data_IF_706482415003
#
_entry.id   IF_706482415003
#
_cell.length_a   1.000
_cell.length_b   1.000
_cell.length_c   1.000
_cell.angle_alpha   90.00
_cell.angle_beta   90.00
_cell.angle_gamma   90.00
#
_symmetry.space_group_name_H-M   'P 1'
#
loop_
_entity.id
_entity.type
_entity.pdbx_description
1 polymer ?
#
# COMPACT_ATOMS: atom_id res chain seq x y z
N UNK A 1 5.89 38.35 2.97
CA UNK A 1 5.39 38.15 1.20
C UNK A 1 5.44 37.34 1.13
N UNK A 2 3.93 36.52 0.91
CA UNK A 2 3.39 35.63 -0.46
C UNK A 2 3.68 36.24 -1.84
N UNK A 3 4.85 35.90 -2.68
CA UNK A 3 5.18 35.52 -4.00
C UNK A 3 4.05 34.93 -4.52
N UNK A 4 3.26 35.55 -4.73
CA UNK A 4 1.54 35.37 -5.57
C UNK A 4 2.38 35.41 -6.92
N UNK A 5 2.60 33.65 -7.49
CA UNK A 5 2.98 33.10 -8.54
C UNK A 5 1.87 33.44 -9.13
N UNK A 6 2.15 34.02 -10.73
CA UNK A 6 1.09 33.84 -11.88
C UNK A 6 0.07 32.57 -11.52
N UNK A 7 -1.11 32.95 -11.70
CA UNK A 7 -2.43 31.57 -11.72
C UNK A 7 -1.53 30.57 -12.50
N UNK A 8 -1.56 30.49 -13.73
CA UNK A 8 -1.05 29.71 -14.74
C UNK A 8 0.11 28.61 -14.43
N UNK A 9 1.13 29.44 -13.30
CA UNK A 9 2.51 29.11 -13.16
C UNK A 9 1.68 27.64 -12.13
N UNK A 10 1.41 28.12 -11.02
CA UNK A 10 0.47 27.67 -10.18
C UNK A 10 -0.44 26.06 -10.64
N UNK A 11 -0.81 26.51 -11.18
CA UNK A 11 -2.00 25.51 -11.79
C UNK A 11 -1.20 24.31 -12.33
N UNK A 12 0.15 24.75 -12.86
CA UNK A 12 1.10 23.70 -13.70
C UNK A 12 1.90 22.72 -12.77
N UNK A 13 2.23 23.56 -12.24
CA UNK A 13 2.86 22.68 -10.51
C UNK A 13 1.82 21.79 -9.91
N UNK A 14 0.49 22.61 -9.61
CA UNK A 14 -0.42 21.26 -8.98
C UNK A 14 -0.79 20.16 -9.95
N UNK A 15 -1.08 20.59 -11.25
CA UNK A 15 -1.13 19.44 -12.20
C UNK A 15 -0.25 18.02 -12.31
N UNK A 16 1.36 18.74 -12.25
CA UNK A 16 2.41 17.80 -12.15
C UNK A 16 2.50 17.25 -11.14
N UNK A 17 2.07 17.66 -10.07
CA UNK A 17 2.03 17.04 -8.47
C UNK A 17 0.76 16.41 -8.40
N UNK A 18 -0.13 16.06 -8.90
CA UNK A 18 -1.40 15.63 -9.02
C UNK A 18 -1.21 14.24 -9.94
N UNK A 19 -0.40 14.50 -11.22
CA UNK A 19 0.08 13.57 -12.08
C UNK A 19 1.32 12.28 -11.39
N UNK A 20 2.22 12.96 -10.87
CA UNK A 20 2.93 12.30 -9.86
C UNK A 20 2.40 11.70 -8.79
N UNK A 21 1.20 11.72 -8.19
CA UNK A 21 0.26 11.28 -6.83
C UNK A 21 -0.34 10.02 -7.44
N UNK A 22 -0.91 10.40 -8.86
CA UNK A 22 -1.85 9.18 -9.49
C UNK A 22 -0.95 8.39 -9.97
N UNK A 23 0.31 8.64 -10.55
CA UNK A 23 1.49 7.30 -11.08
C UNK A 23 1.50 6.72 -9.49
N UNK A 24 1.93 7.19 -8.81
CA UNK A 24 2.35 6.48 -7.39
C UNK A 24 1.40 5.42 -6.67
N UNK A 25 0.03 6.01 -6.96
CA UNK A 25 -1.20 5.47 -6.16
C UNK A 25 -1.28 4.12 -7.36
N UNK A 26 -1.06 4.27 -8.30
CA UNK A 26 -1.52 2.90 -8.89
C UNK A 26 -0.21 2.54 -8.90
N UNK A 27 0.79 2.26 -8.40
CA UNK A 27 2.19 1.38 -8.67
C UNK A 27 2.30 0.70 -7.40
N UNK A 28 1.33 1.69 -5.44
CA UNK A 28 1.36 1.04 -4.76
C UNK A 28 -0.14 0.18 -4.65
N UNK A 29 -1.03 0.44 -5.54
CA UNK A 29 -1.96 -0.88 -5.42
C UNK A 29 -1.96 -1.96 -6.40
N UNK A 30 -0.92 -1.97 -7.15
CA UNK A 30 -0.29 -2.67 -8.00
C UNK A 30 0.31 -4.13 -7.30
N UNK A 31 1.32 -3.20 -6.17
CA UNK A 31 1.61 -3.92 -5.37
C UNK A 31 1.07 -4.83 -4.00
N UNK A 32 0.24 -3.64 -3.36
CA UNK A 32 -1.02 -4.33 -2.46
C UNK A 32 -1.39 -5.57 -3.48
N UNK A 33 -2.00 -5.50 -4.54
CA UNK A 33 -2.42 -6.99 -5.44
C UNK A 33 -1.82 -8.13 -4.94
N UNK A 34 -0.18 -7.57 -5.51
CA UNK A 34 0.94 -8.54 -5.20
C UNK A 34 0.59 -9.25 -4.31
N UNK A 35 1.09 -8.37 -3.32
CA UNK A 35 1.09 -8.66 -1.69
C UNK A 35 0.16 -9.17 -1.15
N UNK A 36 -1.27 -9.26 -1.36
CA UNK A 36 -2.22 -10.06 -1.46
C UNK A 36 -2.45 -11.23 -1.56
N UNK A 37 -1.47 -11.54 -3.24
CA UNK A 37 -1.97 -12.93 -3.58
C UNK A 37 -0.90 -13.57 -2.74
N UNK A 38 0.50 -13.39 -2.18
CA UNK A 38 1.24 -13.93 -1.69
C UNK A 38 1.09 -14.11 -0.08
N UNK A 39 0.73 -13.34 0.26
CA UNK A 39 -0.08 -13.62 1.50
C UNK A 39 -1.74 -14.61 1.57
N UNK A 40 -2.06 -14.36 0.88
CA UNK A 40 -2.92 -16.05 0.55
C UNK A 40 -2.64 -17.25 0.62
N UNK A 41 -1.36 -17.08 -0.40
CA UNK A 41 -0.43 -18.39 -0.54
C UNK A 41 0.45 -19.25 0.23
N UNK A 42 0.70 -17.79 1.33
CA UNK A 42 1.49 -18.13 2.58
C UNK A 42 0.72 -18.62 4.03
N UNK A 43 -0.60 -18.04 3.67
CA UNK A 43 -1.88 -18.93 5.11
C UNK A 43 -2.32 -20.21 4.25
N UNK A 44 -1.99 -21.02 3.17
CA UNK A 44 -2.28 -21.79 2.85
C UNK A 44 -1.19 -22.87 3.60
N UNK A 45 0.07 -22.36 3.08
CA UNK A 45 1.18 -22.83 3.37
C UNK A 45 1.24 -23.05 5.01
N UNK A 46 0.67 -21.70 5.76
CA UNK A 46 1.10 -22.15 7.35
C UNK A 46 -0.32 -22.86 7.33
N UNK A 47 -1.49 -22.98 7.06
CA UNK A 47 -2.62 -24.18 7.05
C UNK A 47 -1.75 -25.56 7.26
N UNK A 48 -1.17 -25.71 5.85
CA UNK A 48 -0.39 -27.27 5.68
C UNK A 48 1.14 -27.03 6.86
N UNK A 49 1.57 -26.62 7.48
CA UNK A 49 2.44 -26.48 8.40
C UNK A 49 1.95 -26.71 9.41
N UNK A 50 0.49 -25.98 10.26
CA UNK A 50 -0.28 -26.05 10.99
C UNK A 50 -0.87 -28.27 11.20
N UNK A 51 -1.05 -28.10 10.06
CA UNK A 51 -1.57 -29.74 9.65
C UNK A 51 -0.31 -31.19 10.15
N UNK A 52 0.56 -30.88 9.62
CA UNK A 52 2.01 -31.62 9.73
C UNK A 52 2.73 -31.31 10.99
N UNK A 53 2.81 -30.36 11.90
CA UNK A 53 3.46 -29.92 13.31
C UNK A 53 2.67 -31.09 14.01
N UNK A 54 1.17 -30.69 14.32
CA UNK A 54 0.25 -31.74 14.90
C UNK A 54 0.27 -32.99 14.17
N UNK A 55 0.65 -33.56 13.34
CA UNK A 55 0.29 -35.08 12.86
C UNK A 55 2.12 -35.56 12.82
N UNK A 56 2.81 -34.83 12.82
CA UNK A 56 4.41 -35.64 13.28
C UNK A 56 4.67 -34.89 14.66
N UNK A 57 4.26 -34.05 15.38
CA UNK A 57 5.03 -33.85 16.84
C UNK A 57 6.37 -33.85 16.74
N UNK A 58 7.27 -33.58 15.89
CA UNK A 58 8.51 -33.18 15.25
C UNK A 58 9.08 -31.74 15.81
N UNK A 59 10.17 -31.33 16.91
CA UNK A 59 10.65 -29.93 16.68
C UNK A 59 10.82 -29.28 15.13
N UNK A 60 11.40 -30.21 13.87
CA UNK A 60 11.47 -29.62 13.00
C UNK A 60 10.23 -29.38 12.34
N UNK A 61 8.98 -29.31 12.40
CA UNK A 61 7.61 -29.01 11.91
C UNK A 61 7.29 -27.91 12.90
N UNK A 62 7.50 -28.13 14.33
CA UNK A 62 7.03 -26.55 14.96
C UNK A 62 8.14 -25.48 14.24
N UNK A 63 9.34 -26.03 14.17
CA UNK A 63 10.26 -24.58 13.76
C UNK A 63 9.64 -23.80 12.21
N UNK A 64 9.10 -25.22 11.27
CA UNK A 64 8.64 -24.32 10.39
C UNK A 64 7.46 -23.77 10.21
N UNK A 65 6.34 -24.19 10.75
CA UNK A 65 5.05 -23.64 11.42
C UNK A 65 5.67 -22.07 12.02
N UNK A 66 6.45 -22.23 12.67
CA UNK A 66 6.74 -20.53 13.18
C UNK A 66 7.43 -19.87 12.36
N UNK A 67 8.26 -20.59 11.93
CA UNK A 67 8.81 -19.29 10.09
C UNK A 67 7.75 -18.90 9.29
N UNK A 68 6.78 -19.93 8.74
CA UNK A 68 5.76 -19.51 7.89
C UNK A 68 4.72 -18.78 8.65
N UNK A 69 4.35 -18.90 10.10
CA UNK A 69 4.04 -17.79 10.75
C UNK A 69 4.26 -16.09 10.46
N UNK A 70 5.88 -16.38 10.68
CA UNK A 70 6.39 -15.02 10.51
C UNK A 70 5.90 -14.40 9.87
N UNK A 71 6.51 -15.17 8.48
CA UNK A 71 6.45 -14.40 6.88
C UNK A 71 4.55 -13.82 6.71
N UNK A 72 3.72 -14.60 7.26
CA UNK A 72 2.59 -14.60 7.48
C UNK A 72 2.27 -13.01 7.66
N UNK A 73 2.65 -12.91 9.00
CA UNK A 73 2.92 -11.81 9.57
C UNK A 73 3.53 -10.73 9.44
N UNK A 74 4.57 -10.89 8.87
CA UNK A 74 5.00 -9.81 8.11
C UNK A 74 4.79 -9.32 7.03
N UNK A 75 3.77 -10.19 5.59
CA UNK A 75 3.45 -9.59 4.66
C UNK A 75 1.66 -9.04 5.06
N UNK A 76 1.06 -9.43 6.09
CA UNK A 76 0.06 -8.67 6.75
C UNK A 76 0.46 -7.60 7.25
N UNK A 77 1.30 -7.34 7.38
CA UNK A 77 1.66 -5.72 8.27
C UNK A 77 2.00 -5.02 6.88
N UNK A 78 2.95 -5.63 6.03
CA UNK A 78 3.01 -4.64 4.47
C UNK A 78 1.84 -4.59 3.69
N UNK A 79 0.65 -5.33 4.06
CA UNK A 79 -0.24 -4.79 3.25
C UNK A 79 -1.53 -3.96 3.82
N UNK A 80 -0.87 -3.79 5.42
CA UNK A 80 -1.80 -2.64 6.11
C UNK A 80 -0.73 -1.61 5.66
N UNK A 81 0.17 -1.29 5.30
CA UNK A 81 0.97 -0.63 5.11
C UNK A 81 0.92 0.18 4.30
N UNK A 82 0.66 -0.49 2.96
CA UNK A 82 0.15 -0.25 1.85
C UNK A 82 -1.12 0.20 1.63
N UNK A 83 -2.27 -0.23 2.26
CA UNK A 83 -3.42 0.30 2.88
C UNK A 83 -3.71 1.64 3.05
N UNK A 84 -2.72 1.95 4.29
CA UNK A 84 -2.55 3.23 4.89
C UNK A 84 -1.94 4.27 3.86
N UNK A 85 -0.82 3.93 2.89
CA UNK A 85 0.05 4.98 2.09
C UNK A 85 -1.25 5.06 1.18
N UNK A 86 -1.93 3.56 0.58
CA UNK A 86 -2.92 4.37 -0.59
C UNK A 86 -4.03 5.51 -0.06
N UNK A 87 -4.54 5.36 1.11
CA UNK A 87 -5.41 6.57 1.36
C UNK A 87 -5.10 7.75 1.88
N UNK A 88 -3.75 7.66 2.25
CA UNK A 88 -2.85 8.98 2.52
C UNK A 88 -2.80 9.71 1.08
N UNK A 89 -2.49 9.06 0.33
CA UNK A 89 -2.20 9.70 -1.22
C UNK A 89 -3.64 10.05 -1.71
N UNK A 90 -4.68 8.92 -1.90
CA UNK A 90 -5.44 9.62 -2.26
C UNK A 90 -6.51 10.49 -1.43
N UNK A 91 -6.37 10.73 -0.13
CA UNK A 91 -6.85 12.07 0.32
C UNK A 91 -6.01 13.48 -0.07
N UNK A 92 -4.75 13.52 -0.64
CA UNK A 92 -3.84 14.29 -1.10
C UNK A 92 -3.95 14.65 -2.59
N UNK A 93 -4.76 13.70 -3.10
CA UNK A 93 -5.21 13.64 -4.16
C UNK A 93 -6.48 14.77 -4.14
N UNK A 94 -7.26 14.67 -3.52
CA UNK A 94 -8.44 15.22 -3.47
C UNK A 94 -7.97 16.52 -3.19
N UNK A 95 -7.13 16.94 -1.95
CA UNK A 95 -6.92 18.05 -1.87
C UNK A 95 -6.63 19.20 -3.08
N UNK A 96 -5.01 18.47 -3.79
CA UNK A 96 -4.79 19.07 -5.23
C UNK A 96 -5.82 19.43 -5.87
N UNK A 97 -6.81 18.31 -6.23
CA UNK A 97 -8.19 18.51 -7.48
C UNK A 97 -8.59 19.84 -6.48
N UNK A 98 -9.35 19.63 -5.66
CA UNK A 98 -10.30 20.98 -4.72
C UNK A 98 -9.45 22.03 -5.02
N UNK A 99 -8.01 22.03 -5.13
CA UNK A 99 -7.60 23.82 -4.53
C UNK A 99 -7.50 23.72 -6.29
N UNK A 100 -7.30 22.92 -7.71
CA UNK A 100 -7.33 22.88 -8.56
C UNK A 100 -8.67 24.09 -9.15
N UNK A 101 -9.40 23.05 -8.96
CA UNK A 101 -10.61 23.49 -9.14
C UNK A 101 -11.18 25.34 -8.46
N UNK A 102 -10.89 25.25 -7.43
CA UNK A 102 -10.68 26.90 -6.57
C UNK A 102 -9.81 27.71 -7.20
N UNK A 103 -9.04 26.97 -7.68
CA UNK A 103 -7.72 27.88 -8.37
C UNK A 103 -8.58 28.90 -9.71
N UNK A 104 -9.48 27.70 -10.56
CA UNK A 104 -9.82 28.04 -11.74
C UNK A 104 -11.22 28.72 -11.72
N UNK A 105 -11.92 28.76 -10.65
CA UNK A 105 -12.98 30.01 -10.06
C UNK A 105 -13.15 31.09 -9.55
N UNK A 106 -11.46 31.55 -9.70
CA UNK A 106 -11.24 32.87 -8.71
C UNK A 106 -10.95 33.65 -10.47
#
# INVERSE_FOLDING_TARGET
>A
MAVQLPVGISDRLLSLRLRRCTATLRELRDDLQITMAQLDVMNDDTTDAELRALVSETPLADAHLRESKAHSTALGRHVAHLEERIAQLEQEQNDLLDRLHGNAAS
#
